data_IF_205573108607
#
_entry.id   IF_205573108607
#
_cell.length_a   1.000
_cell.length_b   1.000
_cell.length_c   1.000
_cell.angle_alpha   90.00
_cell.angle_beta   90.00
_cell.angle_gamma   90.00
#
_symmetry.space_group_name_H-M   'P 1'
#
loop_
_entity.id
_entity.type
_entity.pdbx_description
1 polymer ?
#
# COMPACT_ATOMS: atom_id res chain seq x y z
N UNK A 1 15.94 0.21 14.78
CA UNK A 1 16.06 1.41 13.72
C UNK A 1 14.37 1.20 13.70
N UNK A 2 13.93 2.92 13.85
CA UNK A 2 12.21 3.06 13.75
C UNK A 2 11.76 3.27 12.25
N UNK A 3 11.02 2.23 11.70
CA UNK A 3 9.95 2.80 11.11
C UNK A 3 9.16 4.20 11.29
N UNK A 4 9.21 5.32 10.92
CA UNK A 4 8.60 6.42 11.33
C UNK A 4 7.17 6.77 10.63
N UNK A 5 5.94 6.43 12.19
CA UNK A 5 4.63 6.90 11.72
C UNK A 5 4.27 8.24 11.36
N UNK A 6 3.83 8.96 9.63
CA UNK A 6 4.21 10.10 9.05
C UNK A 6 2.83 10.60 8.83
N UNK A 7 1.70 10.59 10.04
CA UNK A 7 0.45 10.35 10.53
C UNK A 7 0.12 11.61 11.00
N UNK A 8 1.18 12.24 11.71
CA UNK A 8 1.12 13.97 12.55
C UNK A 8 0.95 15.15 11.71
N UNK A 9 0.02 14.85 10.57
CA UNK A 9 0.11 16.79 10.23
C UNK A 9 -1.16 16.71 9.04
N UNK A 10 -2.39 16.93 9.98
CA UNK A 10 -3.59 17.63 9.30
C UNK A 10 -4.40 18.35 10.50
N UNK A 11 -4.32 19.83 10.21
CA UNK A 11 -6.00 20.58 11.29
C UNK A 11 -6.77 20.83 10.53
N UNK A 12 -8.05 20.06 11.70
CA UNK A 12 -9.34 20.34 10.90
C UNK A 12 -10.26 21.87 11.15
N UNK A 13 -10.70 21.94 9.85
CA UNK A 13 -11.49 23.44 10.18
C UNK A 13 -12.97 22.89 9.86
N UNK A 14 -14.06 23.42 10.86
CA UNK A 14 -15.20 22.89 10.90
C UNK A 14 -15.84 24.58 10.82
N UNK A 15 -16.80 25.33 10.11
CA UNK A 15 -17.89 25.83 9.97
C UNK A 15 -19.26 25.72 9.20
N UNK A 16 -20.35 25.04 9.44
CA UNK A 16 -21.09 25.28 9.46
C UNK A 16 -22.22 26.47 9.42
N UNK A 17 -23.21 26.70 8.66
CA UNK A 17 -23.83 28.14 8.88
C UNK A 17 -25.64 28.10 7.51
N UNK A 18 -26.52 27.61 7.94
CA UNK A 18 -27.54 27.73 7.45
C UNK A 18 -28.76 29.43 8.65
N UNK A 19 -30.01 29.35 8.03
CA UNK A 19 -30.22 30.08 6.98
C UNK A 19 -30.65 31.67 7.48
N UNK A 20 -31.55 32.17 6.20
CA UNK A 20 -33.30 32.04 6.39
C UNK A 20 -33.82 31.96 5.49
N UNK A 21 -35.36 32.09 5.39
CA UNK A 21 -36.62 31.80 4.69
C UNK A 21 -36.73 33.00 4.45
N UNK A 22 -37.67 33.20 3.32
CA UNK A 22 -38.72 34.39 3.06
C UNK A 22 -39.65 33.84 2.21
N UNK A 23 -40.93 34.95 3.11
CA UNK A 23 -42.32 34.29 2.40
C UNK A 23 -43.01 35.01 1.09
N UNK A 24 -43.61 33.75 0.64
CA UNK A 24 -45.31 34.56 -0.10
C UNK A 24 -45.26 35.32 -1.50
N UNK A 25 -45.69 34.67 -2.57
CA UNK A 25 -47.41 35.07 -2.99
C UNK A 25 -47.66 34.63 -4.05
N UNK A 26 -49.11 34.08 -3.76
CA UNK A 26 -49.93 32.97 -5.18
C UNK A 26 -49.96 34.29 -6.20
N UNK A 27 -49.96 34.07 -7.41
CA UNK A 27 -50.39 34.37 -8.75
C UNK A 27 -50.75 33.71 -9.53
N UNK A 28 -52.29 32.94 -9.71
CA UNK A 28 -52.96 32.41 -10.83
C UNK A 28 -52.75 33.33 -11.96
N UNK A 29 -51.68 32.77 -13.30
CA UNK A 29 -52.13 33.26 -14.60
C UNK A 29 -52.28 31.77 -15.48
N UNK A 30 -53.00 32.43 -16.14
CA UNK A 30 -54.07 31.17 -17.12
C UNK A 30 -53.37 31.48 -18.82
N UNK A 31 -53.34 30.40 -19.23
CA UNK A 31 -53.23 30.59 -20.95
C UNK A 31 -52.03 31.23 -21.65
N UNK A 32 -51.12 29.95 -22.23
CA UNK A 32 -51.40 29.64 -23.95
C UNK A 32 -50.54 28.54 -24.05
N UNK A 33 -51.14 27.74 -24.61
CA UNK A 33 -50.49 26.01 -25.20
C UNK A 33 -50.12 27.11 -26.44
N UNK A 34 -48.44 26.80 -26.67
CA UNK A 34 -47.50 27.35 -27.69
C UNK A 34 -46.84 25.58 -28.30
N UNK A 35 -47.10 25.05 -28.86
CA UNK A 35 -46.24 23.87 -29.40
C UNK A 35 -45.07 23.82 -29.65
N UNK A 36 -44.16 24.07 -28.75
CA UNK A 36 -42.75 24.33 -29.33
C UNK A 36 -42.03 22.76 -29.37
N UNK A 37 -42.02 22.26 -30.46
CA UNK A 37 -41.26 21.30 -30.89
C UNK A 37 -39.50 21.23 -29.61
N UNK A 38 -39.16 20.24 -29.26
CA UNK A 38 -38.59 20.50 -28.03
C UNK A 38 -37.22 19.93 -29.39
N UNK A 39 -36.22 20.93 -29.42
CA UNK A 39 -34.86 20.56 -30.10
C UNK A 39 -34.23 20.41 -28.93
N UNK A 40 -33.79 19.23 -28.88
CA UNK A 40 -32.79 18.08 -28.28
C UNK A 40 -31.66 18.79 -28.69
N UNK A 41 -31.22 20.51 -27.64
CA UNK A 41 -29.94 20.48 -27.41
C UNK A 41 -28.82 19.57 -26.51
N UNK A 42 -28.10 18.57 -27.46
CA UNK A 42 -27.31 17.64 -26.63
C UNK A 42 -26.12 18.32 -26.29
N UNK A 43 -26.10 18.66 -24.96
CA UNK A 43 -25.20 19.68 -24.32
C UNK A 43 -24.12 18.28 -24.05
N UNK A 44 -22.78 19.05 -24.83
CA UNK A 44 -21.38 18.15 -24.27
C UNK A 44 -21.36 17.91 -22.96
N UNK A 45 -21.45 16.11 -22.39
CA UNK A 45 -21.58 16.30 -21.14
C UNK A 45 -19.81 16.43 -20.71
N UNK A 46 -19.42 17.82 -20.33
CA UNK A 46 -18.53 18.17 -19.72
C UNK A 46 -17.47 16.61 -19.66
N UNK A 47 -16.50 16.54 -20.47
CA UNK A 47 -15.23 15.30 -20.25
C UNK A 47 -14.96 15.56 -19.20
N UNK A 48 -14.91 14.90 -18.01
CA UNK A 48 -14.23 15.06 -16.45
C UNK A 48 -13.07 14.89 -17.17
N UNK A 49 -12.29 16.30 -16.73
CA UNK A 49 -10.70 16.51 -17.09
C UNK A 49 -10.34 15.58 -15.87
N UNK A 50 -10.00 14.51 -16.39
CA UNK A 50 -9.11 13.57 -15.82
C UNK A 50 -7.94 13.92 -15.17
N UNK A 51 -8.26 14.34 -13.96
CA UNK A 51 -6.68 14.95 -13.47
C UNK A 51 -5.47 14.47 -13.63
N UNK A 52 -4.45 15.32 -14.33
CA UNK A 52 -3.54 14.74 -14.61
C UNK A 52 -2.19 14.13 -13.41
N UNK A 53 -2.06 13.32 -13.36
CA UNK A 53 -1.25 12.89 -12.47
C UNK A 53 0.17 13.22 -12.29
N UNK A 54 0.87 13.50 -11.23
CA UNK A 54 2.12 13.74 -11.38
C UNK A 54 2.85 12.63 -11.74
N UNK A 55 3.42 12.52 -12.88
CA UNK A 55 4.80 11.84 -13.77
C UNK A 55 6.23 11.93 -13.41
N UNK A 56 6.29 13.16 -12.62
CA UNK A 56 8.00 13.64 -12.29
C UNK A 56 8.83 12.69 -11.31
N UNK A 57 9.78 12.55 -11.41
CA UNK A 57 10.74 11.74 -10.78
C UNK A 57 10.51 12.62 -9.34
N UNK A 58 10.19 11.67 -8.31
CA UNK A 58 10.91 12.52 -7.13
C UNK A 58 11.74 11.39 -6.47
N UNK A 59 12.39 12.13 -5.57
CA UNK A 59 14.24 11.57 -4.97
C UNK A 59 14.25 11.76 -3.34
N UNK A 60 13.66 12.95 -2.84
CA UNK A 60 13.76 13.40 -1.28
C UNK A 60 13.38 12.17 -0.70
N UNK A 61 14.14 11.79 0.59
CA UNK A 61 13.88 11.09 1.36
C UNK A 61 12.83 10.47 1.69
N UNK A 62 12.00 11.91 2.13
CA UNK A 62 10.40 11.13 2.60
C UNK A 62 9.40 11.87 1.79
N UNK A 63 9.96 12.46 0.43
CA UNK A 63 8.87 12.69 -0.71
C UNK A 63 7.59 11.89 -1.10
N UNK A 64 6.67 12.39 -1.09
CA UNK A 64 4.77 12.01 -1.16
C UNK A 64 4.33 12.27 -2.46
N UNK A 65 3.54 11.22 -2.91
CA UNK A 65 2.48 11.84 -3.85
C UNK A 65 1.28 11.31 -4.18
N UNK A 66 0.41 12.27 -3.43
CA UNK A 66 -1.11 11.69 -3.71
C UNK A 66 -1.72 11.39 -4.97
N UNK A 67 -2.43 10.16 -5.43
CA UNK A 67 -3.18 9.66 -6.30
C UNK A 67 -4.14 8.89 -6.35
N UNK A 68 -5.57 9.33 -6.34
CA UNK A 68 -6.47 8.55 -6.36
C UNK A 68 -6.80 8.03 -5.10
N UNK A 69 -6.92 6.99 -4.56
CA UNK A 69 -6.91 5.94 -3.21
C UNK A 69 -5.73 5.78 -2.90
N UNK A 70 -4.52 6.62 -3.31
CA UNK A 70 -3.06 5.93 -3.49
C UNK A 70 -2.74 7.16 -2.82
N UNK A 71 -1.05 6.94 -1.98
CA UNK A 71 -0.36 7.50 -1.87
C UNK A 71 1.21 6.71 -2.21
N UNK A 72 1.94 7.48 -3.36
CA UNK A 72 3.43 6.82 -3.26
C UNK A 72 4.46 7.58 -2.36
N UNK A 73 5.29 6.43 -1.60
CA UNK A 73 6.09 7.23 -0.34
C UNK A 73 7.62 6.69 -1.15
N UNK A 74 8.57 7.71 -0.84
CA UNK A 74 10.00 7.01 -1.05
C UNK A 74 10.46 6.37 0.17
N UNK A 75 9.72 6.98 1.39
CA UNK A 75 10.69 6.45 2.59
C UNK A 75 12.02 5.48 2.85
N UNK A 76 12.55 6.95 2.97
CA UNK A 76 14.07 6.41 2.73
C UNK A 76 14.38 6.09 4.24
N UNK A 77 14.17 5.84 4.87
CA UNK A 77 14.36 5.88 6.64
C UNK A 77 15.29 5.05 7.11
N UNK A 78 15.94 4.34 6.73
CA UNK A 78 17.24 3.69 6.62
C UNK A 78 18.71 4.36 6.22
N UNK A 79 18.23 5.50 5.96
CA UNK A 79 19.92 6.93 5.37
C UNK A 79 20.17 7.19 6.65
N UNK A 80 21.06 6.02 6.71
CA UNK A 80 21.92 6.82 8.07
C UNK A 80 23.85 7.07 7.49
N UNK A 81 24.11 7.42 8.76
CA UNK A 81 25.67 8.02 8.26
C UNK A 81 26.50 6.37 7.77
N UNK A 82 27.06 6.47 6.50
CA UNK A 82 28.09 5.69 5.78
C UNK A 82 27.09 5.48 4.48
N UNK A 83 26.16 5.54 4.54
CA UNK A 83 25.02 4.98 3.63
C UNK A 83 25.36 6.13 2.49
N UNK A 84 25.81 5.64 0.91
CA UNK A 84 25.88 6.20 -0.42
C UNK A 84 24.68 5.81 -1.40
N UNK A 85 24.25 6.13 -1.87
CA UNK A 85 23.21 6.26 -2.77
C UNK A 85 22.22 7.05 -3.20
N UNK A 86 20.86 6.43 -4.02
CA UNK A 86 19.59 7.06 -3.88
C UNK A 86 18.63 6.17 -4.34
N UNK A 87 17.48 6.35 -4.10
CA UNK A 87 16.45 6.19 -4.20
C UNK A 87 15.25 7.12 -4.79
N UNK A 88 14.81 6.87 -6.22
CA UNK A 88 13.79 7.51 -6.69
C UNK A 88 12.72 7.13 -7.62
N UNK A 89 11.21 7.52 -7.36
CA UNK A 89 10.15 6.91 -8.11
C UNK A 89 9.62 8.13 -8.93
N UNK A 90 8.65 7.45 -9.35
CA UNK A 90 7.69 8.46 -10.31
C UNK A 90 6.23 7.16 -10.54
N UNK A 91 5.18 8.18 -10.19
CA UNK A 91 3.82 7.73 -11.14
C UNK A 91 3.78 7.46 -12.69
N UNK A 92 3.84 6.42 -13.39
CA UNK A 92 2.92 6.31 -14.55
C UNK A 92 1.89 6.21 -15.41
N UNK A 93 0.70 5.62 -14.33
CA UNK A 93 -0.37 5.81 -14.95
C UNK A 93 -1.48 6.04 -13.45
N UNK A 94 -2.48 5.88 -13.80
CA UNK A 94 -3.67 5.68 -12.84
C UNK A 94 -4.95 5.36 -13.75
N UNK A 95 -5.31 4.30 -13.47
CA UNK A 95 -6.90 3.76 -14.63
C UNK A 95 -7.59 3.22 -13.43
N UNK A 96 -8.65 3.66 -13.16
CA UNK A 96 -9.47 3.66 -11.75
C UNK A 96 -8.66 2.97 -10.27
N UNK A 97 -9.00 2.44 -9.82
CA UNK A 97 -7.90 2.10 -9.15
C UNK A 97 -6.49 1.29 -8.88
N UNK A 98 -6.09 1.34 -10.33
CA UNK A 98 -5.22 0.67 -10.97
C UNK A 98 -4.06 1.52 -11.27
N UNK A 99 -3.08 2.09 -10.11
CA UNK A 99 -1.99 2.12 -10.54
C UNK A 99 -0.87 1.78 -11.12
N UNK A 100 0.34 2.55 -11.28
CA UNK A 100 1.63 1.90 -12.31
C UNK A 100 2.64 2.88 -11.95
N UNK A 101 3.57 2.42 -11.52
CA UNK A 101 4.78 3.35 -10.51
C UNK A 101 6.15 2.48 -11.21
N UNK A 102 7.24 3.30 -11.12
CA UNK A 102 8.39 2.50 -11.19
C UNK A 102 9.95 3.53 -10.13
N UNK A 103 10.29 3.01 -9.20
CA UNK A 103 11.44 2.97 -8.48
C UNK A 103 12.72 2.64 -8.93
N UNK A 104 13.74 3.42 -8.82
CA UNK A 104 15.37 2.86 -9.16
C UNK A 104 16.08 3.71 -8.34
N UNK A 105 16.44 2.59 -7.85
CA UNK A 105 16.97 2.46 -6.21
C UNK A 105 18.61 1.94 -6.71
N UNK A 106 19.68 2.89 -6.14
CA UNK A 106 20.81 1.86 -5.86
C UNK A 106 21.70 2.49 -4.48
N UNK A 107 22.16 1.44 -3.93
CA UNK A 107 22.92 1.57 -2.74
C UNK A 107 24.21 0.55 -2.73
N UNK A 108 25.21 1.20 -1.81
CA UNK A 108 26.15 0.59 -1.49
C UNK A 108 25.91 -0.34 -0.74
N UNK A 109 26.83 -1.24 -0.42
CA UNK A 109 26.93 -2.67 0.76
C UNK A 109 27.37 -2.21 1.93
N UNK A 110 27.60 -0.97 1.97
CA UNK A 110 28.83 -0.79 3.06
C UNK A 110 28.14 -0.69 4.45
N UNK A 111 26.55 -0.74 4.76
CA UNK A 111 26.05 -0.86 5.88
C UNK A 111 24.91 -1.88 5.44
N UNK A 112 24.72 -3.26 6.69
CA UNK A 112 23.51 -4.20 6.49
C UNK A 112 22.26 -3.19 6.75
N UNK A 113 21.00 -3.71 6.53
CA UNK A 113 20.03 -3.42 6.69
C UNK A 113 19.08 -2.77 5.78
N UNK A 114 17.87 -2.48 6.09
CA UNK A 114 17.34 -1.48 4.73
C UNK A 114 17.51 -0.03 4.89
N UNK A 115 17.54 0.28 3.51
CA UNK A 115 17.82 1.63 3.42
C UNK A 115 16.88 2.73 2.73
N UNK A 116 15.38 1.87 2.19
CA UNK A 116 14.06 2.68 1.42
C UNK A 116 12.83 1.40 2.07
N UNK A 117 12.03 1.75 1.64
CA UNK A 117 10.75 0.92 1.66
C UNK A 117 9.87 1.82 0.67
N UNK A 118 10.36 2.25 -0.76
CA UNK A 118 9.49 2.61 -1.87
C UNK A 118 7.92 1.85 -1.62
N UNK A 119 7.04 2.85 -1.56
CA UNK A 119 5.34 1.67 -1.97
C UNK A 119 4.72 2.56 -1.93
N UNK A 120 3.52 2.00 -2.47
CA UNK A 120 2.15 2.49 -3.06
C UNK A 120 1.72 2.05 -1.47
N UNK A 121 1.06 3.08 -0.76
CA UNK A 121 0.22 3.35 0.59
C UNK A 121 -1.41 2.86 -0.16
N UNK A 122 -1.78 2.00 0.67
CA UNK A 122 -3.59 2.70 0.58
C UNK A 122 -4.15 3.84 1.28
N UNK A 123 -4.96 4.49 1.19
CA UNK A 123 -5.66 5.75 1.91
C UNK A 123 -6.98 5.48 2.07
N UNK A 124 -7.70 4.13 1.92
CA UNK A 124 -9.21 3.94 1.87
C UNK A 124 -9.33 2.80 2.64
N UNK A 125 -10.34 2.62 3.30
CA UNK A 125 -11.10 1.37 3.66
C UNK A 125 -9.96 0.68 5.00
N UNK A 126 -9.11 1.27 5.20
CA UNK A 126 -8.01 1.20 6.58
C UNK A 126 -9.15 1.86 8.16
N UNK A 127 -8.51 1.52 9.04
CA UNK A 127 -8.80 1.64 10.34
C UNK A 127 -10.28 0.93 10.51
N UNK A 128 -10.18 -0.46 10.39
CA UNK A 128 -11.15 -1.09 10.22
C UNK A 128 -10.69 -2.52 11.00
N UNK A 129 -11.45 -3.04 12.15
CA UNK A 129 -11.09 -4.34 12.96
C UNK A 129 -11.06 -5.83 11.53
N UNK A 130 -10.06 -6.54 11.66
CA UNK A 130 -9.76 -7.65 11.06
C UNK A 130 -11.19 -8.56 10.59
N UNK A 131 -12.27 -8.24 11.59
CA UNK A 131 -13.24 -9.00 11.71
C UNK A 131 -14.08 -8.25 11.00
N UNK A 132 -14.22 -7.07 10.53
CA UNK A 132 -14.99 -6.49 9.57
C UNK A 132 -14.66 -5.95 8.30
N UNK A 133 -13.57 -6.88 7.95
CA UNK A 133 -12.74 -6.87 6.82
C UNK A 133 -12.98 -8.15 6.01
N UNK A 134 -14.01 -7.96 4.88
CA UNK A 134 -14.81 -9.14 4.34
C UNK A 134 -13.75 -9.54 3.13
N UNK A 135 -13.39 -8.77 2.37
CA UNK A 135 -12.00 -9.28 1.48
C UNK A 135 -10.76 -8.13 1.31
N UNK A 136 -9.69 -8.42 0.47
CA UNK A 136 -8.94 -7.22 0.60
C UNK A 136 -8.49 -7.64 -1.09
N UNK A 137 -9.24 -7.80 -2.15
CA UNK A 137 -8.48 -7.85 -3.09
C UNK A 137 -7.33 -7.21 -4.05
N UNK A 138 -6.22 -7.50 -4.35
CA UNK A 138 -5.24 -7.33 -5.09
C UNK A 138 -4.72 -7.69 -6.03
N UNK A 139 -3.97 -7.08 -7.19
CA UNK A 139 -3.81 -7.47 -8.37
C UNK A 139 -2.23 -6.56 -8.15
N UNK A 140 -1.45 -7.56 -8.76
CA UNK A 140 0.11 -6.87 -8.60
C UNK A 140 1.37 -7.86 -9.78
N UNK A 141 1.66 -6.99 -10.61
CA UNK A 141 2.13 -6.93 -11.63
C UNK A 141 3.66 -6.43 -11.86
N UNK A 142 4.38 -7.02 -11.50
CA UNK A 142 5.83 -5.92 -11.78
C UNK A 142 6.99 -6.35 -12.19
N UNK A 143 7.98 -6.07 -12.63
CA UNK A 143 9.62 -6.47 -12.65
C UNK A 143 10.48 -5.90 -11.89
N UNK A 144 11.96 -6.17 -12.23
CA UNK A 144 12.92 -6.13 -11.50
C UNK A 144 13.79 -5.90 -12.73
N UNK A 145 14.90 -5.12 -12.98
CA UNK A 145 15.91 -5.10 -13.86
C UNK A 145 16.92 -6.09 -13.68
N UNK A 146 16.99 -6.49 -12.89
CA UNK A 146 18.29 -7.73 -12.06
C UNK A 146 18.06 -8.36 -10.37
N UNK A 147 18.34 -9.42 -10.56
CA UNK A 147 18.13 -10.28 -8.90
C UNK A 147 19.58 -10.44 -8.44
N UNK A 148 20.31 -9.71 -8.69
CA UNK A 148 21.90 -9.82 -8.41
C UNK A 148 21.81 -8.22 -7.13
N UNK A 149 20.78 -8.60 -6.39
CA UNK A 149 20.72 -7.31 -5.37
C UNK A 149 20.49 -8.13 -4.01
N UNK A 150 20.17 -7.02 -2.97
CA UNK A 150 19.79 -7.49 -1.36
C UNK A 150 18.79 -6.29 -1.53
N UNK A 151 17.23 -7.09 -1.93
CA UNK A 151 15.85 -6.83 -1.66
C UNK A 151 15.03 -7.63 -1.33
N UNK A 152 14.13 -7.09 -1.26
CA UNK A 152 12.35 -7.87 -1.93
C UNK A 152 11.63 -7.01 -2.08
N UNK A 153 10.63 -7.64 -2.71
CA UNK A 153 9.05 -6.86 -3.02
C UNK A 153 8.02 -7.60 -2.29
N UNK A 154 7.53 -6.84 -1.60
CA UNK A 154 6.33 -7.05 -0.82
C UNK A 154 4.74 -6.13 -0.60
N UNK A 155 3.79 -7.22 -0.01
CA UNK A 155 2.88 -6.05 0.79
C UNK A 155 3.40 -6.13 2.18
N UNK A 156 2.87 -4.87 3.01
CA UNK A 156 3.48 -4.99 4.26
C UNK A 156 1.82 -4.33 4.59
N UNK A 157 1.65 -4.85 5.67
CA UNK A 157 0.32 -4.66 6.18
C UNK A 157 0.91 -4.48 7.64
N UNK A 158 0.13 -3.07 8.35
CA UNK A 158 0.42 -2.96 9.84
C UNK A 158 -1.44 -3.04 10.01
N UNK A 159 -1.16 -3.52 11.81
CA UNK A 159 -2.83 -3.47 12.75
C UNK A 159 -2.42 -3.14 14.04
N UNK A 160 -3.34 -2.51 14.57
CA UNK A 160 -3.01 -1.57 15.96
C UNK A 160 -4.30 -2.29 16.62
N UNK A 161 -4.20 -1.78 18.31
CA UNK A 161 -5.51 -2.59 19.08
C UNK A 161 -6.38 -1.46 18.90
N UNK A 162 -6.03 -0.49 18.19
CA UNK A 162 -7.11 0.38 17.65
C UNK A 162 -7.30 1.49 16.47
N UNK A 163 -8.19 1.86 15.90
CA UNK A 163 -7.82 2.87 15.21
C UNK A 163 -7.21 3.80 15.01
N UNK A 164 -6.34 4.43 14.73
CA UNK A 164 -5.13 5.42 14.42
C UNK A 164 -4.20 5.15 15.86
N UNK A 165 -3.98 3.84 15.81
CA UNK A 165 -3.29 3.48 17.13
C UNK A 165 -1.99 3.04 16.59
N UNK A 166 -1.04 3.22 17.52
CA UNK A 166 0.23 2.42 17.63
C UNK A 166 0.25 1.05 16.78
N UNK A 167 1.25 0.91 15.91
CA UNK A 167 1.39 -0.60 15.08
C UNK A 167 2.07 -1.50 16.31
N UNK A 168 1.01 -3.11 16.27
CA UNK A 168 1.38 -3.90 17.41
C UNK A 168 2.04 -5.25 16.30
N UNK A 169 1.45 -5.52 15.27
CA UNK A 169 1.64 -6.09 14.01
C UNK A 169 1.88 -5.78 12.72
N UNK A 170 2.80 -6.28 12.14
CA UNK A 170 3.41 -6.15 10.89
C UNK A 170 3.40 -7.65 10.13
N UNK A 171 2.60 -7.33 9.14
CA UNK A 171 2.21 -8.77 8.21
C UNK A 171 2.44 -8.41 6.78
N UNK A 172 4.37 -9.12 6.50
CA UNK A 172 4.74 -8.97 5.18
C UNK A 172 4.27 -10.46 4.54
N UNK A 173 4.06 -9.78 3.55
CA UNK A 173 3.50 -11.03 1.99
C UNK A 173 4.82 -11.07 1.08
N UNK A 174 5.97 -11.17 1.36
CA UNK A 174 7.00 -11.44 0.07
C UNK A 174 6.50 -12.09 -1.31
N UNK A 175 6.53 -11.56 -2.27
CA UNK A 175 5.91 -11.64 -3.84
C UNK A 175 7.80 -12.51 -4.05
N UNK A 176 9.01 -11.86 -3.72
CA UNK A 176 10.19 -11.85 -4.08
C UNK A 176 11.09 -11.70 -2.58
N UNK A 177 12.23 -12.99 -2.64
CA UNK A 177 13.16 -12.41 -2.25
C UNK A 177 14.73 -12.02 -2.76
N UNK A 178 15.33 -11.34 -3.44
CA UNK A 178 16.71 -11.40 -3.72
C UNK A 178 17.52 -11.13 -2.38
N UNK A 179 18.02 -12.40 -2.03
CA UNK A 179 19.13 -12.65 -1.07
C UNK A 179 18.91 -11.99 0.28
N UNK A 180 17.82 -11.52 0.64
CA UNK A 180 17.38 -10.88 1.61
C UNK A 180 16.79 -11.71 2.96
N UNK A 181 16.99 -12.11 4.47
CA UNK A 181 16.24 -12.60 5.32
C UNK A 181 15.08 -11.82 6.24
N UNK A 182 13.89 -12.98 6.21
CA UNK A 182 12.63 -12.21 7.09
C UNK A 182 13.13 -12.21 8.39
N UNK A 183 12.35 -10.95 9.45
CA UNK A 183 12.71 -11.36 10.74
C UNK A 183 12.39 -12.19 11.44
N UNK A 184 12.84 -12.98 11.82
CA UNK A 184 12.95 -14.36 12.61
C UNK A 184 13.46 -14.37 14.55
N UNK A 185 12.75 -15.37 15.01
CA UNK A 185 12.87 -15.38 16.60
C UNK A 185 13.82 -17.11 16.62
N UNK A 186 13.97 -17.41 15.40
CA UNK A 186 14.55 -19.21 15.08
C UNK A 186 14.69 -18.95 13.67
N UNK A 187 16.22 -19.74 14.42
CA UNK A 187 17.30 -20.23 13.76
C UNK A 187 18.16 -21.46 13.44
N UNK A 188 18.03 -21.47 12.22
CA UNK A 188 19.35 -23.11 12.24
C UNK A 188 20.52 -22.81 12.62
N UNK A 189 21.43 -24.08 12.55
CA UNK A 189 22.96 -24.06 12.96
C UNK A 189 23.70 -23.07 11.69
N UNK A 190 23.18 -23.25 10.62
CA UNK A 190 23.69 -22.52 9.36
C UNK A 190 23.31 -20.86 9.53
N UNK A 191 22.83 -20.26 10.42
CA UNK A 191 21.83 -18.84 10.76
C UNK A 191 21.15 -18.83 9.46
N UNK A 192 20.42 -19.52 9.22
CA UNK A 192 18.91 -19.37 8.62
C UNK A 192 17.77 -19.11 9.08
N UNK A 193 17.01 -18.62 9.04
CA UNK A 193 15.90 -18.26 9.50
C UNK A 193 14.94 -19.56 9.49
N UNK A 194 14.28 -20.30 10.37
CA UNK A 194 13.35 -21.06 10.47
C UNK A 194 12.02 -20.74 10.62
N UNK A 195 11.48 -21.04 9.39
CA UNK A 195 9.96 -20.79 9.30
C UNK A 195 9.22 -21.72 10.06
N UNK A 196 8.05 -21.18 11.20
CA UNK A 196 6.87 -21.64 12.16
C UNK A 196 6.10 -22.18 11.40
N UNK A 197 5.41 -22.40 10.20
CA UNK A 197 4.47 -23.11 9.29
C UNK A 197 5.59 -22.91 7.79
N UNK A 198 4.82 -23.97 7.21
CA UNK A 198 5.78 -24.91 5.98
C UNK A 198 4.73 -25.22 5.20
N UNK A 199 5.00 -24.96 3.97
CA UNK A 199 3.60 -25.25 2.44
C UNK A 199 2.45 -24.68 2.50
N UNK A 200 1.96 -23.37 3.12
CA UNK A 200 0.53 -22.90 3.59
C UNK A 200 0.31 -22.81 1.92
N UNK A 201 -0.72 -23.34 2.14
CA UNK A 201 -1.54 -22.95 0.52
C UNK A 201 -2.50 -21.57 0.68
N UNK A 202 -2.55 -20.55 -0.10
CA UNK A 202 -3.23 -19.39 0.18
C UNK A 202 -2.87 -18.34 -0.73
N UNK A 203 -3.79 -18.07 -1.22
CA UNK A 203 -4.22 -16.63 -2.90
C UNK A 203 -3.72 -17.62 -3.66
N UNK A 204 -3.44 -19.04 -3.98
CA UNK A 204 -3.13 -19.92 -5.05
C UNK A 204 -1.87 -19.68 -4.94
N UNK A 205 -1.12 -19.95 -4.14
CA UNK A 205 0.47 -19.58 -3.68
C UNK A 205 0.83 -20.61 -2.95
N UNK A 206 2.17 -21.37 -2.37
CA UNK A 206 2.77 -21.54 -1.58
C UNK A 206 3.41 -21.03 -0.73
N UNK A 207 3.04 -20.55 0.47
CA UNK A 207 4.35 -19.61 1.35
C UNK A 207 5.00 -20.51 2.64
N UNK A 208 6.11 -20.38 2.93
CA UNK A 208 6.00 -20.24 4.58
C UNK A 208 6.09 -19.36 5.26
N UNK A 209 5.90 -19.62 6.30
CA UNK A 209 5.65 -18.40 7.62
C UNK A 209 6.89 -18.23 8.10
N UNK A 210 7.53 -16.66 8.52
CA UNK A 210 7.92 -16.45 9.49
C UNK A 210 7.59 -15.60 10.55
N UNK A 211 8.16 -15.46 11.94
CA UNK A 211 8.13 -15.06 12.92
C UNK A 211 9.02 -14.59 13.68
N UNK A 212 8.81 -13.32 13.93
CA UNK A 212 9.89 -12.50 15.22
C UNK A 212 10.01 -11.47 15.74
N UNK A 213 10.00 -10.39 16.33
CA UNK A 213 10.02 -8.99 16.51
C UNK A 213 11.06 -7.47 16.19
N UNK A 214 10.76 -6.77 15.61
CA UNK A 214 11.94 -5.65 15.06
C UNK A 214 12.21 -4.57 16.05
N UNK A 215 11.30 -5.36 17.42
CA UNK A 215 11.45 -4.57 18.85
C UNK A 215 10.25 -3.40 19.09
N UNK A 216 9.27 -3.73 18.00
CA UNK A 216 8.22 -2.24 18.42
C UNK A 216 7.18 -3.32 18.19
N UNK A 217 6.87 -4.09 16.74
CA UNK A 217 6.02 -5.17 16.43
C UNK A 217 6.25 -6.48 16.30
N UNK A 218 5.13 -7.59 16.52
CA UNK A 218 5.32 -8.50 16.06
C UNK A 218 5.27 -8.48 14.66
N UNK A 219 6.36 -9.24 13.99
CA UNK A 219 6.60 -9.44 12.74
C UNK A 219 6.13 -10.55 11.95
N UNK A 220 4.90 -10.81 10.97
CA UNK A 220 4.77 -12.24 10.37
C UNK A 220 5.05 -11.99 8.82
N UNK A 221 6.24 -12.94 8.35
CA UNK A 221 6.60 -12.69 7.28
C UNK A 221 6.18 -14.28 6.25
N UNK A 222 5.33 -13.97 5.14
CA UNK A 222 5.12 -15.01 4.22
C UNK A 222 5.77 -15.01 3.24
N UNK A 223 7.22 -15.92 2.63
CA UNK A 223 7.85 -16.19 1.75
C UNK A 223 7.01 -17.12 0.79
N UNK A 224 7.14 -17.36 -0.48
CA UNK A 224 6.97 -18.11 -1.35
C UNK A 224 8.45 -19.08 -0.86
N UNK A 225 7.88 -20.44 -1.26
CA UNK A 225 8.32 -21.88 -1.25
C UNK A 225 9.47 -22.03 -2.41
N UNK A 226 9.22 -21.37 -3.48
CA UNK A 226 9.62 -21.14 -4.69
C UNK A 226 9.76 -20.33 -5.88
N UNK A 227 10.73 -19.94 -6.44
CA UNK A 227 10.84 -18.55 -7.52
C UNK A 227 9.58 -17.44 -6.88
N UNK A 228 9.81 -16.39 -8.03
CA UNK A 228 9.41 -15.09 -7.73
C UNK A 228 8.12 -14.87 -8.41
N UNK A 229 6.93 -14.45 -7.20
CA UNK A 229 5.43 -14.12 -7.80
C UNK A 229 5.94 -12.56 -8.39
N UNK A 230 6.04 -12.33 -9.85
CA UNK A 230 6.20 -11.16 -10.54
C UNK A 230 4.77 -10.97 -11.31
N UNK A 231 3.35 -11.70 -10.72
CA UNK A 231 2.51 -11.39 -11.15
C UNK A 231 1.53 -12.08 -9.78
N UNK A 232 1.06 -11.28 -9.14
CA UNK A 232 0.31 -11.97 -8.12
C UNK A 232 -1.53 -11.35 -8.47
N UNK A 233 -2.50 -11.93 -8.09
CA UNK A 233 -3.97 -12.21 -7.96
C UNK A 233 -4.66 -12.52 -6.92
N UNK A 234 -5.06 -12.00 -6.20
CA UNK A 234 -5.69 -12.98 -4.89
C UNK A 234 -6.31 -11.65 -3.55
N UNK A 235 -7.10 -12.58 -2.76
CA UNK A 235 -7.41 -11.89 -1.53
C UNK A 235 -6.49 -11.49 -0.39
N UNK A 236 -5.49 -10.74 -0.02
CA UNK A 236 -5.05 -10.42 1.35
C UNK A 236 -5.55 -10.87 2.41
N UNK A 237 -6.53 -10.68 2.52
CA UNK A 237 -7.37 -11.23 3.56
C UNK A 237 -7.35 -12.45 4.49
N UNK A 238 -6.56 -13.37 3.07
CA UNK A 238 -6.47 -14.54 3.48
C UNK A 238 -5.45 -14.99 4.30
N UNK A 239 -4.15 -13.97 4.41
CA UNK A 239 -2.87 -14.22 5.40
C UNK A 239 -3.16 -14.27 6.61
N UNK A 240 -4.67 -12.73 6.64
CA UNK A 240 -5.08 -12.55 8.19
C UNK A 240 -6.06 -13.44 8.74
N UNK A 241 -7.14 -14.43 8.14
CA UNK A 241 -7.76 -15.47 8.79
C UNK A 241 -6.85 -16.66 9.08
N UNK A 242 -5.79 -16.56 8.06
CA UNK A 242 -4.97 -17.76 8.60
C UNK A 242 -4.16 -17.31 9.62
N UNK A 243 -3.57 -16.04 10.21
CA UNK A 243 -3.18 -15.73 11.35
C UNK A 243 -4.01 -15.66 12.63
N UNK A 244 -5.35 -15.41 12.00
CA UNK A 244 -6.31 -14.97 13.03
C UNK A 244 -6.55 -16.71 13.72
N UNK A 245 -6.69 -17.57 12.77
CA UNK A 245 -7.17 -19.13 13.54
C UNK A 245 -6.06 -19.89 13.71
N UNK A 246 -4.61 -19.84 13.47
CA UNK A 246 -3.41 -20.35 13.54
C UNK A 246 -2.32 -19.82 14.42
N UNK A 247 -2.32 -18.95 14.64
CA UNK A 247 -1.13 -17.63 15.11
C UNK A 247 -1.42 -16.79 16.18
N UNK A 248 -2.73 -17.06 16.60
CA UNK A 248 -3.42 -15.88 17.93
C UNK A 248 -3.28 -14.20 17.59
N UNK A 249 -3.12 -13.81 16.24
CA UNK A 249 -3.12 -12.79 15.90
C UNK A 249 -4.98 -12.46 16.35
N UNK A 250 -5.93 -11.65 17.13
CA UNK A 250 -6.69 -10.96 17.30
C UNK A 250 -7.53 -10.60 16.02
N UNK A 251 -8.89 -11.37 16.00
CA UNK A 251 -9.87 -10.60 14.89
C UNK A 251 -10.32 -8.98 15.85
N UNK A 252 -9.97 -8.81 16.39
CA UNK A 252 -10.25 -7.28 17.10
C UNK A 252 -9.16 -6.28 16.83
N UNK A 253 -8.01 -6.72 15.98
CA UNK A 253 -7.04 -6.01 15.70
C UNK A 253 -7.39 -4.98 14.54
N UNK A 254 -7.18 -3.92 14.54
CA UNK A 254 -7.22 -2.58 13.47
C UNK A 254 -6.26 -2.60 12.26
N UNK A 255 -6.44 -3.27 10.87
CA UNK A 255 -5.62 -2.92 10.23
C UNK A 255 -5.29 -0.82 9.87
N UNK A 256 -4.27 -0.57 10.06
CA UNK A 256 -4.04 0.76 9.98
C UNK A 256 -3.33 0.88 8.97
N UNK A 257 -2.19 0.18 8.14
CA UNK A 257 -2.13 0.57 6.63
C UNK A 257 -1.78 -0.74 6.07
N UNK A 258 -1.77 -0.47 4.90
CA UNK A 258 -1.82 -1.17 3.80
C UNK A 258 -0.86 -1.02 2.59
N UNK A 259 0.20 -1.57 2.39
CA UNK A 259 0.88 -1.04 1.29
C UNK A 259 1.50 -2.33 0.23
N UNK A 260 2.45 -1.87 -0.76
CA UNK A 260 3.13 -2.80 -1.47
C UNK A 260 4.31 -1.95 -2.09
N UNK A 261 5.55 -2.64 -2.07
CA UNK A 261 6.81 -1.72 -2.53
C UNK A 261 7.61 -2.63 -2.68
N UNK A 262 9.07 -2.29 -2.25
CA UNK A 262 10.14 -2.71 -2.43
C UNK A 262 11.41 -2.39 -1.08
N UNK A 263 11.69 -3.08 -0.37
CA UNK A 263 12.39 -2.94 0.90
C UNK A 263 14.18 -3.13 -0.14
N UNK A 264 14.80 -1.90 0.08
CA UNK A 264 16.08 -1.99 -0.90
C UNK A 264 16.72 -1.63 0.60
N UNK A 265 18.24 -3.30 0.13
CA UNK A 265 19.60 -3.21 1.10
C UNK A 265 20.70 -2.74 0.47
N UNK A 266 21.00 -3.30 -1.01
CA UNK A 266 21.87 -2.92 -1.60
C UNK A 266 22.22 -3.20 -3.14
N UNK A 267 23.14 -3.08 -3.78
CA UNK A 267 23.24 -2.85 -5.63
C UNK A 267 22.23 -1.96 -6.32
N UNK A 268 21.63 -2.18 -7.31
CA UNK A 268 21.38 -1.24 -7.84
C UNK A 268 20.45 -1.73 -8.77
N UNK A 269 19.33 -1.45 -8.99
CA UNK A 269 17.73 -2.14 -9.50
C UNK A 269 16.67 -0.70 -9.74
N UNK A 270 16.06 -1.44 -10.62
CA UNK A 270 14.84 -0.67 -11.31
C UNK A 270 13.36 -1.69 -11.44
N UNK A 271 12.77 -1.41 -10.01
CA UNK A 271 11.28 -1.74 -9.88
C UNK A 271 10.21 -1.49 -11.31
N UNK A 272 9.77 -1.89 -11.36
CA UNK A 272 8.92 -1.19 -12.70
C UNK A 272 7.56 -2.26 -12.40
N UNK A 273 6.61 -1.37 -11.66
CA UNK A 273 4.89 -1.81 -11.29
C UNK A 273 4.67 -1.42 -12.69
N UNK A 274 3.73 -2.42 -13.13
CA UNK A 274 3.03 -2.12 -14.45
C UNK A 274 1.62 -1.91 -14.15
N UNK A 275 1.04 -2.87 -13.34
CA UNK A 275 -0.57 -2.57 -12.39
C UNK A 275 -0.57 -2.64 -11.12
N UNK A 276 -1.05 -2.41 -10.23
CA UNK A 276 -1.15 -2.31 -8.87
C UNK A 276 -2.17 -1.94 -8.56
N UNK A 277 -3.17 -2.62 -7.71
CA UNK A 277 -4.27 -2.42 -7.01
C UNK A 277 -4.79 -3.28 -5.96
N UNK A 278 -4.90 -2.43 -4.93
CA UNK A 278 -5.22 -2.71 -3.31
C UNK A 278 -6.32 -2.21 -2.99
N UNK A 279 -7.63 -2.84 -2.17
CA UNK A 279 -8.90 -2.35 -2.05
C UNK A 279 -9.18 -2.96 -0.83
N UNK A 280 -10.07 -2.40 0.13
CA UNK A 280 -10.14 -2.89 1.44
C UNK A 280 -11.58 -2.91 1.42
N UNK A 281 -12.62 -3.83 1.85
CA UNK A 281 -14.49 -3.88 1.92
C UNK A 281 -14.26 -4.43 2.99
#
# INVERSE_FOLDING_TARGET
MRAVDMDEFVPLDTRLRHPPEMFGFAKLVSFVLLATAPIALSTPVPAELAAAIDTSSHCGQYDAVNVGPYTLYLDQWGLGSGVTGSDCASLTSLSGTTIAWKAVWTFNTASGGIKSFTNINVNTGLNKALSAIKTMPSTWKWSQSTSSVVADVAYDLFTANNAGGANVNEIMIWLANFNAGPISASYNAQGQPVAVATNLSIAGHTWNLYFGSNGSNNVYSFLPTSGTITSFSGDLNLFFKYLTANRGLSTSQVLVTAQGGTEATSGSATLTTSAFSLVVN
#
